data_IF_337747060704
#
_entry.id   IF_337747060704
#
_cell.length_a   1.000
_cell.length_b   1.000
_cell.length_c   1.000
_cell.angle_alpha   90.00
_cell.angle_beta   90.00
_cell.angle_gamma   90.00
#
_symmetry.space_group_name_H-M   'P 1'
#
loop_
_entity.id
_entity.type
_entity.pdbx_description
1 polymer ?
#
# COMPACT_ATOMS: atom_id res chain seq x y z
N UNK A 1 -3.01 -23.95 -41.81
CA UNK A 1 -3.73 -23.51 -40.48
C UNK A 1 -3.14 -22.63 -40.27
N UNK A 2 -3.26 -20.96 -40.46
CA UNK A 2 -2.72 -20.17 -39.78
C UNK A 2 -3.46 -20.11 -38.26
N UNK A 3 -2.91 -19.85 -37.31
CA UNK A 3 -3.24 -20.03 -36.32
C UNK A 3 -3.24 -18.58 -36.07
N UNK A 4 -4.38 -17.06 -36.53
CA UNK A 4 -4.47 -15.57 -36.39
C UNK A 4 -4.98 -15.47 -34.76
N UNK A 5 -3.54 -15.68 -34.14
CA UNK A 5 -3.63 -14.82 -32.43
C UNK A 5 -4.75 -13.95 -32.59
N UNK A 6 -5.57 -13.86 -31.72
CA UNK A 6 -6.87 -12.69 -30.97
C UNK A 6 -6.18 -11.51 -30.73
N UNK A 7 -6.26 -10.63 -31.48
CA UNK A 7 -5.24 -9.04 -31.48
C UNK A 7 -6.25 -8.67 -30.14
N UNK A 8 -4.85 -8.23 -29.19
CA UNK A 8 -5.07 -8.18 -27.84
C UNK A 8 -5.88 -6.91 -27.78
N UNK A 9 -7.57 -6.75 -27.26
CA UNK A 9 -8.11 -5.52 -27.58
C UNK A 9 -7.64 -4.46 -26.28
N UNK A 10 -6.77 -3.42 -26.98
CA UNK A 10 -6.20 -2.51 -26.03
C UNK A 10 -4.39 -2.44 -26.01
N UNK A 11 -3.70 -1.89 -26.91
CA UNK A 11 -2.26 -1.13 -26.70
C UNK A 11 -2.01 -1.34 -25.26
N UNK A 12 -1.20 -2.07 -24.84
CA UNK A 12 -1.01 -2.14 -23.16
C UNK A 12 -0.34 -0.51 -22.81
N UNK A 13 0.10 0.10 -23.69
CA UNK A 13 0.70 1.38 -23.62
C UNK A 13 -0.03 2.40 -23.36
N UNK A 14 -1.88 2.23 -24.04
CA UNK A 14 -2.63 3.30 -23.93
C UNK A 14 -3.41 2.87 -22.84
N UNK A 15 -3.94 1.94 -22.52
CA UNK A 15 -4.44 1.47 -21.33
C UNK A 15 -3.28 2.11 -19.83
N UNK A 16 -2.65 2.57 -20.13
CA UNK A 16 -1.60 2.72 -18.74
C UNK A 16 -1.52 3.76 -18.73
N UNK A 17 -1.67 4.77 -19.30
CA UNK A 17 -1.53 6.39 -19.35
C UNK A 17 -2.86 7.03 -18.87
N UNK A 18 -4.32 6.05 -19.27
CA UNK A 18 -5.68 6.25 -19.03
C UNK A 18 -5.92 5.59 -17.27
N UNK A 19 -4.99 4.91 -17.13
CA UNK A 19 -5.44 4.15 -15.64
C UNK A 19 -4.37 5.44 -14.50
N UNK A 20 -3.14 6.02 -15.29
CA UNK A 20 -2.48 7.11 -14.58
C UNK A 20 -3.30 7.85 -14.80
N UNK A 21 -3.86 8.63 -15.83
CA UNK A 21 -4.33 9.90 -15.58
C UNK A 21 -5.97 9.74 -14.56
N UNK A 22 -6.68 8.74 -14.51
CA UNK A 22 -7.58 8.54 -14.03
C UNK A 22 -7.26 8.48 -12.09
N UNK A 23 -6.22 7.61 -11.50
CA UNK A 23 -6.01 7.72 -10.32
C UNK A 23 -5.29 9.13 -9.88
N UNK A 24 -4.75 10.45 -10.95
CA UNK A 24 -4.61 11.36 -10.85
C UNK A 24 -5.70 12.27 -10.31
N UNK A 25 -6.64 11.98 -10.56
CA UNK A 25 -7.55 12.56 -10.10
C UNK A 25 -8.22 12.86 -8.86
N UNK A 26 -8.30 11.47 -8.12
CA UNK A 26 -8.41 11.49 -6.74
C UNK A 26 -7.26 11.60 -6.08
N UNK A 27 -5.79 11.21 -6.42
CA UNK A 27 -4.60 12.01 -5.35
C UNK A 27 -4.75 13.96 -5.69
N UNK A 28 -5.15 14.87 -6.78
CA UNK A 28 -5.28 15.94 -6.20
C UNK A 28 -6.45 16.10 -5.59
N UNK A 29 -7.64 15.96 -6.03
CA UNK A 29 -8.27 16.52 -5.08
C UNK A 29 -8.00 16.15 -3.51
N UNK A 30 -7.51 14.62 -2.55
CA UNK A 30 -6.93 14.86 -1.90
C UNK A 30 -5.75 15.82 -1.52
N UNK A 31 -4.52 15.78 -2.01
CA UNK A 31 -3.95 16.93 -1.91
C UNK A 31 -4.38 18.64 -1.53
N UNK A 32 -5.83 18.37 -2.43
CA UNK A 32 -5.93 19.95 -2.25
C UNK A 32 -6.98 19.78 -0.85
N UNK A 33 -8.04 19.09 -0.64
CA UNK A 33 -8.69 18.45 0.30
C UNK A 33 -8.03 18.86 1.91
N UNK A 34 -6.45 18.07 1.80
CA UNK A 34 -6.05 18.54 3.18
C UNK A 34 -4.90 19.38 3.69
N UNK A 35 -5.01 20.56 2.48
CA UNK A 35 -4.28 21.53 2.17
C UNK A 35 -4.96 22.81 2.17
N UNK A 36 -6.76 22.73 2.14
CA UNK A 36 -7.49 23.97 1.57
C UNK A 36 -7.18 24.74 2.93
N UNK A 37 -7.28 24.69 4.16
CA UNK A 37 -7.24 25.84 5.38
C UNK A 37 -5.99 25.56 5.88
N UNK A 38 -5.21 25.30 5.36
CA UNK A 38 -3.70 25.34 6.13
C UNK A 38 -2.63 26.41 5.62
N UNK A 39 -2.41 27.33 6.41
CA UNK A 39 -1.63 28.54 6.80
C UNK A 39 -0.02 27.90 5.95
N UNK A 40 0.70 28.32 5.55
CA UNK A 40 1.96 28.07 5.56
C UNK A 40 2.99 26.74 6.20
N UNK A 41 3.42 27.20 7.35
CA UNK A 41 3.83 26.59 8.07
C UNK A 41 3.24 25.11 8.13
N UNK A 42 1.92 25.03 8.70
CA UNK A 42 1.21 23.86 8.54
C UNK A 42 0.87 23.58 7.59
N UNK A 43 1.25 24.12 6.55
CA UNK A 43 1.67 22.65 5.30
C UNK A 43 3.19 22.10 5.14
N UNK A 44 4.22 22.69 5.90
CA UNK A 44 5.06 21.85 5.75
C UNK A 44 4.91 20.94 6.82
N UNK A 45 4.66 21.45 8.27
CA UNK A 45 4.29 20.31 9.16
C UNK A 45 4.18 18.82 8.37
N UNK A 46 2.52 19.40 7.76
CA UNK A 46 1.54 18.55 7.29
C UNK A 46 2.59 17.60 6.38
N UNK A 47 3.35 18.14 5.26
CA UNK A 47 3.95 17.54 4.95
C UNK A 47 5.08 17.05 5.49
N UNK A 48 5.63 16.94 6.25
CA UNK A 48 6.56 16.41 6.99
C UNK A 48 5.69 14.81 7.48
N UNK A 49 4.54 14.92 8.24
CA UNK A 49 4.21 13.85 8.34
C UNK A 49 3.77 13.16 7.33
N UNK A 50 3.57 13.46 6.05
CA UNK A 50 2.97 12.70 4.82
C UNK A 50 4.38 12.56 4.25
N UNK A 51 5.38 12.40 4.67
CA UNK A 51 6.89 12.13 4.41
C UNK A 51 6.79 10.66 4.94
N UNK A 52 6.48 11.05 6.50
CA UNK A 52 6.57 9.99 7.28
C UNK A 52 5.89 8.28 6.70
N UNK A 53 4.96 9.12 6.18
CA UNK A 53 3.66 8.40 6.13
C UNK A 53 4.42 7.16 4.45
N UNK A 54 4.57 8.16 3.93
CA UNK A 54 5.62 8.51 2.65
C UNK A 54 6.30 6.95 2.67
N UNK A 55 7.49 7.13 3.83
CA UNK A 55 8.43 5.99 4.20
C UNK A 55 7.81 4.71 4.36
N UNK A 56 6.87 4.93 5.05
CA UNK A 56 6.12 3.82 5.33
C UNK A 56 5.54 2.79 4.04
N UNK A 57 4.58 3.76 3.31
CA UNK A 57 3.68 3.13 1.74
C UNK A 57 4.96 2.62 1.22
N UNK A 58 6.26 3.53 1.19
CA UNK A 58 6.77 2.64 0.09
C UNK A 58 7.48 1.54 0.46
N UNK A 59 8.00 1.61 1.81
CA UNK A 59 8.71 0.26 2.83
C UNK A 59 7.45 -0.81 2.46
N UNK A 60 5.87 -0.64 2.64
CA UNK A 60 5.08 -1.87 2.01
C UNK A 60 4.88 -2.15 1.02
N UNK A 61 4.74 -1.01 -0.17
CA UNK A 61 4.03 -1.22 -1.42
C UNK A 61 5.20 -1.94 -2.16
N UNK A 62 6.67 -1.20 -2.07
CA UNK A 62 7.24 -1.80 -3.40
C UNK A 62 7.35 -3.04 -3.48
N UNK A 63 7.79 -4.23 -3.13
CA UNK A 63 7.36 -5.40 -3.67
C UNK A 63 6.54 -5.72 -4.00
N UNK A 64 5.41 -5.50 -3.63
CA UNK A 64 4.00 -5.76 -4.26
C UNK A 64 3.88 -5.05 -5.56
N UNK A 65 4.54 -4.14 -6.03
CA UNK A 65 4.57 -3.09 -7.24
C UNK A 65 5.30 -3.98 -8.03
N UNK A 66 7.10 -4.16 -7.55
CA UNK A 66 8.13 -5.16 -8.31
C UNK A 66 7.58 -6.44 -8.51
N UNK A 67 7.22 -7.36 -7.23
CA UNK A 67 6.76 -9.11 -7.77
C UNK A 67 5.31 -9.49 -6.72
N UNK A 68 5.09 -10.60 -7.65
CA UNK A 68 5.59 -11.09 -8.24
C UNK A 68 5.36 -10.79 -9.91
N UNK A 69 6.25 -10.55 -10.86
CA UNK A 69 5.62 -10.22 -12.40
C UNK A 69 4.45 -11.49 -12.87
N UNK A 70 3.45 -10.60 -12.90
CA UNK A 70 2.92 -11.91 -13.98
C UNK A 70 3.01 -11.49 -15.30
N UNK A 71 2.63 -12.37 -16.61
CA UNK A 71 3.13 -13.82 -16.07
C UNK A 71 4.94 -14.53 -16.22
N UNK A 72 5.20 -15.07 -14.84
CA UNK A 72 6.70 -15.36 -14.81
C UNK A 72 7.20 -15.58 -15.82
N UNK A 73 6.42 -16.99 -16.19
CA UNK A 73 7.16 -17.75 -17.14
C UNK A 73 8.09 -17.00 -18.48
N UNK A 74 6.45 -16.00 -18.58
CA UNK A 74 7.57 -14.90 -20.14
C UNK A 74 8.22 -14.40 -19.48
N UNK A 75 8.57 -13.50 -18.33
CA UNK A 75 10.03 -12.91 -18.07
C UNK A 75 10.96 -13.89 -18.39
N UNK A 76 10.70 -14.80 -17.56
CA UNK A 76 11.77 -16.32 -17.84
C UNK A 76 12.32 -16.60 -18.97
N UNK A 77 11.38 -16.77 -19.57
CA UNK A 77 11.72 -17.27 -21.28
C UNK A 77 12.26 -15.90 -21.77
N UNK A 78 11.47 -14.80 -21.93
CA UNK A 78 12.26 -13.74 -22.60
C UNK A 78 14.23 -13.62 -21.94
N UNK A 79 14.15 -14.00 -20.98
CA UNK A 79 15.78 -13.71 -20.26
C UNK A 79 15.72 -11.83 -20.52
N UNK A 80 14.92 -10.80 -19.85
CA UNK A 80 15.46 -9.52 -19.87
C UNK A 80 16.56 -9.07 -19.50
N UNK A 81 17.53 -8.49 -20.67
CA UNK A 81 18.96 -8.14 -19.95
C UNK A 81 18.64 -6.87 -18.52
N UNK A 82 19.86 -6.52 -18.68
CA UNK A 82 19.53 -5.43 -17.40
C UNK A 82 18.54 -4.03 -17.63
N UNK A 83 19.31 -3.58 -19.11
CA UNK A 83 18.11 -2.99 -19.38
C UNK A 83 16.96 -2.81 -19.22
N UNK A 84 16.44 -3.83 -20.02
CA UNK A 84 15.10 -4.37 -20.29
C UNK A 84 14.60 -3.76 -18.37
N UNK A 85 14.80 -4.84 -17.69
CA UNK A 85 14.65 -4.90 -16.12
C UNK A 85 14.63 -3.70 -15.19
N UNK A 86 15.57 -2.70 -15.87
CA UNK A 86 15.61 -1.16 -15.50
C UNK A 86 14.67 -0.66 -15.87
N UNK A 87 13.81 -0.80 -17.10
CA UNK A 87 13.13 -0.28 -18.07
C UNK A 87 11.60 -0.01 -17.16
N UNK A 88 11.70 -1.60 -16.80
CA UNK A 88 10.54 -2.41 -16.25
C UNK A 88 10.34 -1.72 -14.58
N UNK A 89 11.45 -1.22 -13.81
CA UNK A 89 11.03 -0.98 -12.60
C UNK A 89 10.69 0.86 -12.86
N UNK A 90 11.36 1.92 -13.65
CA UNK A 90 11.21 2.89 -14.00
C UNK A 90 9.48 2.92 -14.28
N UNK A 91 9.45 2.24 -15.08
CA UNK A 91 7.79 2.21 -15.46
C UNK A 91 6.68 2.05 -14.37
N UNK A 92 6.94 1.24 -13.69
CA UNK A 92 6.19 0.45 -12.49
C UNK A 92 6.32 1.78 -10.93
N UNK A 93 7.49 1.81 -10.74
CA UNK A 93 8.14 2.29 -9.19
C UNK A 93 7.94 3.89 -9.66
N UNK A 94 7.79 4.11 -10.79
CA UNK A 94 7.85 5.55 -11.63
C UNK A 94 6.75 6.21 -11.44
N UNK A 95 5.72 5.33 -11.55
CA UNK A 95 4.32 5.76 -11.51
C UNK A 95 3.85 5.80 -9.66
N UNK A 96 4.06 4.97 -9.00
CA UNK A 96 4.11 5.41 -7.83
C UNK A 96 4.71 6.75 -7.27
N UNK A 97 5.83 6.53 -7.81
CA UNK A 97 6.80 8.19 -7.54
C UNK A 97 5.88 8.88 -8.13
N UNK A 98 5.57 9.51 -9.17
CA UNK A 98 4.83 10.17 -10.31
C UNK A 98 3.26 10.94 -9.18
N UNK A 99 2.47 9.56 -9.18
CA UNK A 99 1.39 9.98 -7.88
C UNK A 99 1.96 10.39 -6.53
N UNK A 100 2.91 10.08 -5.99
CA UNK A 100 3.24 10.62 -4.33
C UNK A 100 3.62 11.78 -4.52
N UNK A 101 4.41 12.36 -5.95
CA UNK A 101 5.06 13.89 -6.07
C UNK A 101 3.76 14.36 -6.51
N UNK A 102 2.98 14.10 -7.59
CA UNK A 102 1.58 14.81 -7.59
C UNK A 102 0.87 15.20 -6.44
N UNK A 103 0.67 14.39 -5.43
CA UNK A 103 0.42 14.13 -4.28
C UNK A 103 0.84 15.53 -3.16
N UNK A 104 2.31 15.23 -3.18
CA UNK A 104 3.20 16.10 -2.24
C UNK A 104 2.63 17.50 -2.94
N UNK A 105 3.10 18.07 -4.26
CA UNK A 105 3.17 18.93 -5.23
C UNK A 105 1.60 19.85 -5.19
N UNK A 106 0.22 18.97 -4.72
CA UNK A 106 -1.01 19.44 -4.46
C UNK A 106 -0.80 20.16 -2.91
N UNK A 107 -0.34 19.40 -1.89
CA UNK A 107 -0.69 19.84 -0.63
C UNK A 107 0.60 21.23 -0.84
N UNK A 108 1.55 21.14 -1.11
CA UNK A 108 2.75 22.09 -1.22
C UNK A 108 1.70 23.58 -1.76
N UNK A 109 1.33 23.57 -2.70
CA UNK A 109 1.26 24.43 -3.64
C UNK A 109 -0.40 25.18 -3.91
N UNK A 110 -1.10 24.26 -3.48
CA UNK A 110 -2.75 24.49 -3.20
C UNK A 110 -2.85 26.04 -2.43
N UNK A 111 -3.37 26.93 -3.14
CA UNK A 111 -3.95 28.12 -2.21
C UNK A 111 -2.54 28.71 -1.70
N UNK A 112 -1.40 28.83 -2.18
CA UNK A 112 -0.19 29.21 -1.73
C UNK A 112 0.05 31.18 -2.08
N UNK A 113 0.01 31.67 -1.25
CA UNK A 113 0.54 32.73 -1.37
C UNK A 113 1.84 33.33 -2.10
N UNK A 114 2.02 34.50 -3.29
CA UNK A 114 3.06 34.76 -4.00
C UNK A 114 4.41 34.83 -3.39
N UNK A 115 4.43 35.61 -2.38
CA UNK A 115 5.37 35.73 -0.84
C UNK A 115 5.72 34.64 -0.55
N UNK A 116 5.45 33.57 -0.29
CA UNK A 116 6.28 32.31 -0.36
C UNK A 116 6.37 31.08 -1.17
N UNK A 117 6.23 31.66 -2.87
CA UNK A 117 6.58 30.59 -3.23
C UNK A 117 7.89 29.92 -3.51
N UNK A 118 8.87 31.23 -3.61
CA UNK A 118 10.79 30.73 -3.19
C UNK A 118 10.87 29.28 -2.16
N UNK A 119 10.29 29.54 -0.58
CA UNK A 119 9.91 29.13 0.39
C UNK A 119 9.52 27.58 -0.26
N UNK A 120 8.55 27.39 -0.87
CA UNK A 120 7.91 26.46 -1.23
C UNK A 120 8.32 25.93 -1.91
N UNK A 121 9.00 26.28 -3.42
CA UNK A 121 9.63 25.70 -4.36
C UNK A 121 10.68 24.81 -3.71
N UNK A 122 11.51 25.33 -2.86
CA UNK A 122 12.89 24.83 -2.30
C UNK A 122 12.49 24.13 -1.49
N UNK A 123 11.44 23.80 -0.93
CA UNK A 123 10.70 22.98 0.14
C UNK A 123 10.20 21.25 -0.87
N UNK A 124 9.87 22.04 -1.50
CA UNK A 124 9.19 20.87 -2.75
C UNK A 124 10.18 20.54 -3.63
N UNK A 125 11.16 21.10 -3.78
CA UNK A 125 12.54 20.13 -4.49
C UNK A 125 13.01 19.06 -3.13
N UNK A 126 13.23 19.29 -1.99
CA UNK A 126 13.55 18.61 -0.94
C UNK A 126 12.68 17.00 -0.74
N UNK A 127 11.46 17.64 -0.48
CA UNK A 127 10.21 16.26 -0.78
C UNK A 127 10.64 15.77 -1.62
N UNK A 128 10.51 15.95 -3.27
CA UNK A 128 10.73 15.19 -4.34
C UNK A 128 12.34 14.67 -4.42
N UNK A 129 13.36 14.74 -3.99
CA UNK A 129 14.57 14.38 -4.15
C UNK A 129 14.48 13.16 -3.05
N UNK A 130 13.62 13.39 -1.80
CA UNK A 130 13.63 12.80 -0.73
C UNK A 130 12.45 11.34 -1.33
N UNK A 131 11.21 11.79 -1.95
CA UNK A 131 10.50 10.64 -2.47
C UNK A 131 11.31 9.96 -3.23
N UNK A 132 12.55 10.35 -4.41
CA UNK A 132 13.36 9.32 -5.27
C UNK A 132 13.74 8.97 -4.32
N UNK A 133 14.61 9.55 -3.51
CA UNK A 133 15.75 8.75 -2.56
C UNK A 133 15.21 7.54 -1.55
N UNK A 134 14.37 7.37 -1.51
CA UNK A 134 13.75 6.56 -0.52
C UNK A 134 12.96 5.24 -1.80
N UNK A 135 12.49 5.63 -2.63
CA UNK A 135 12.50 4.91 -3.78
C UNK A 135 12.94 3.80 -4.67
N UNK A 136 14.71 4.67 -4.71
CA UNK A 136 15.42 4.12 -5.26
C UNK A 136 15.70 3.02 -3.99
N UNK A 137 16.43 3.81 -2.33
CA UNK A 137 16.38 2.78 -1.54
C UNK A 137 15.45 1.61 -1.41
N UNK A 138 14.79 1.59 -1.27
CA UNK A 138 13.29 0.44 -1.19
C UNK A 138 13.23 -0.09 -2.16
N UNK A 139 14.10 0.24 -3.47
CA UNK A 139 14.09 -0.96 -4.17
C UNK A 139 15.48 -1.54 -4.58
N UNK A 140 16.47 -1.23 -4.26
CA UNK A 140 17.82 -1.95 -3.76
C UNK A 140 17.38 -3.23 -2.91
N UNK A 141 16.92 -2.47 -2.04
CA UNK A 141 17.03 -3.32 -0.38
C UNK A 141 15.91 -4.41 -0.90
N UNK A 142 14.65 -4.60 -1.92
CA UNK A 142 13.86 -5.39 -1.62
C UNK A 142 14.48 -6.74 -3.06
N UNK A 143 15.25 -6.17 -3.74
CA UNK A 143 16.17 -6.67 -4.80
C UNK A 143 16.99 -7.94 -4.50
N UNK A 144 17.77 -7.73 -3.12
CA UNK A 144 18.72 -8.83 -2.80
C UNK A 144 17.75 -9.13 -1.93
N UNK A 145 16.60 -9.71 -1.92
CA UNK A 145 15.95 -10.36 -0.35
C UNK A 145 15.48 -11.62 -0.64
N UNK A 146 15.77 -12.10 -2.44
CA UNK A 146 16.21 -13.63 -2.69
C UNK A 146 16.66 -14.03 -2.30
N UNK A 147 18.45 -13.59 -2.04
CA UNK A 147 19.42 -14.18 -2.12
C UNK A 147 19.90 -14.26 -0.78
N UNK A 148 19.19 -13.00 0.30
CA UNK A 148 19.30 -13.19 1.92
C UNK A 148 18.22 -14.47 2.22
N UNK A 149 17.38 -14.28 1.85
CA UNK A 149 16.13 -15.31 2.34
C UNK A 149 16.36 -16.51 2.18
N UNK A 150 17.24 -16.62 1.09
CA UNK A 150 18.07 -18.25 0.19
C UNK A 150 19.15 -18.55 1.67
N UNK A 151 19.42 -17.53 2.12
CA UNK A 151 20.87 -17.86 3.20
C UNK A 151 20.31 -18.16 4.07
N UNK A 152 19.27 -17.18 4.50
CA UNK A 152 18.48 -17.81 6.32
C UNK A 152 17.66 -18.77 5.90
N UNK A 153 17.33 -19.68 4.71
CA UNK A 153 16.30 -20.85 4.76
C UNK A 153 17.35 -21.90 4.50
N UNK A 154 18.81 -21.76 4.11
CA UNK A 154 20.07 -22.44 4.39
C UNK A 154 20.78 -22.76 5.45
N UNK A 155 19.77 -21.93 6.56
CA UNK A 155 20.46 -21.95 7.79
C UNK A 155 21.97 -20.79 7.92
N UNK A 156 22.29 -20.63 6.63
CA UNK A 156 23.97 -20.01 6.79
C UNK A 156 24.16 -18.76 7.56
N UNK A 157 22.89 -17.90 7.88
CA UNK A 157 22.30 -16.62 8.15
C UNK A 157 21.12 -16.90 9.28
N UNK A 158 21.20 -16.13 10.27
CA UNK A 158 20.35 -15.88 11.06
C UNK A 158 19.97 -16.95 12.42
N UNK A 159 20.71 -17.61 12.45
CA UNK A 159 20.95 -19.33 13.67
C UNK A 159 20.71 -18.43 14.76
N UNK A 160 21.37 -17.85 15.39
CA UNK A 160 21.47 -16.97 16.47
C UNK A 160 19.89 -15.99 16.91
N UNK A 161 18.89 -15.32 15.75
CA UNK A 161 18.13 -15.15 16.14
C UNK A 161 17.05 -16.09 16.10
N UNK A 162 16.83 -16.62 15.27
CA UNK A 162 16.21 -18.25 15.43
C UNK A 162 15.92 -19.02 16.50
N UNK A 163 17.40 -18.88 17.31
CA UNK A 163 17.59 -19.52 18.49
C UNK A 163 17.01 -18.91 19.80
N UNK A 164 17.37 -17.23 19.37
CA UNK A 164 16.51 -16.53 20.50
C UNK A 164 15.13 -16.04 20.85
N UNK A 165 14.56 -16.15 18.92
CA UNK A 165 13.14 -16.13 19.21
C UNK A 165 12.82 -17.81 19.35
N UNK A 166 13.43 -19.08 18.93
CA UNK A 166 12.67 -19.97 19.96
C UNK A 166 12.75 -20.30 21.37
N UNK A 167 13.85 -19.30 22.00
CA UNK A 167 14.11 -19.42 23.14
C UNK A 167 12.71 -18.63 24.35
N UNK A 168 12.49 -17.07 23.41
CA UNK A 168 11.57 -16.29 23.95
C UNK A 168 9.95 -16.73 23.99
N UNK A 169 9.70 -18.13 23.64
CA UNK A 169 8.71 -18.39 23.63
C UNK A 169 7.69 -18.15 22.23
N UNK A 170 8.41 -17.51 21.63
CA UNK A 170 7.31 -16.56 20.37
C UNK A 170 8.30 -17.35 18.92
N UNK A 171 8.57 -19.08 19.09
CA UNK A 171 8.45 -19.04 17.85
C UNK A 171 7.84 -19.08 16.82
N UNK A 172 8.78 -18.11 15.70
CA UNK A 172 7.47 -16.87 14.70
C UNK A 172 6.88 -18.24 13.77
N UNK A 173 5.59 -18.31 14.23
CA UNK A 173 4.98 -18.91 12.90
C UNK A 173 5.01 -18.49 11.91
N UNK A 174 6.12 -17.78 11.53
CA UNK A 174 6.12 -16.95 9.96
C UNK A 174 7.38 -17.58 9.96
N UNK A 175 7.77 -18.15 8.54
CA UNK A 175 8.65 -18.87 8.07
C UNK A 175 9.60 -17.84 7.44
N UNK A 176 10.91 -18.71 8.09
CA UNK A 176 12.47 -18.45 8.29
C UNK A 176 12.36 -17.21 7.39
N UNK A 177 12.55 -17.79 6.39
CA UNK A 177 13.14 -16.71 4.52
C UNK A 177 12.13 -15.42 4.56
N UNK A 178 10.68 -15.67 5.27
CA UNK A 178 10.19 -14.37 5.59
C UNK A 178 10.41 -12.91 6.45
N UNK A 179 11.54 -13.35 7.19
CA UNK A 179 12.03 -12.84 8.11
C UNK A 179 12.78 -11.25 7.92
N UNK A 180 13.80 -11.49 6.70
CA UNK A 180 14.37 -10.31 6.05
C UNK A 180 13.28 -9.55 5.65
N UNK A 181 11.76 -10.37 5.24
CA UNK A 181 11.46 -9.22 4.50
C UNK A 181 10.51 -8.14 5.26
N UNK A 182 10.57 -8.72 6.33
CA UNK A 182 9.87 -7.73 7.85
C UNK A 182 11.17 -6.94 8.21
N UNK A 183 12.41 -7.53 8.31
CA UNK A 183 13.55 -6.74 8.31
C UNK A 183 13.83 -5.76 7.62
N UNK A 184 13.27 -5.79 6.48
CA UNK A 184 14.00 -4.98 5.23
C UNK A 184 12.57 -3.68 5.32
N UNK A 185 11.24 -4.74 5.41
CA UNK A 185 10.40 -3.19 5.33
C UNK A 185 10.79 -2.78 6.34
N UNK A 186 10.76 -2.85 7.77
CA UNK A 186 11.04 -1.91 9.51
C UNK A 186 12.25 -0.94 9.18
N UNK A 187 13.52 -1.67 7.95
CA UNK A 187 14.98 -0.62 7.98
C UNK A 187 14.20 0.44 6.96
N UNK A 188 13.88 -0.14 5.45
CA UNK A 188 13.59 0.73 4.74
C UNK A 188 12.37 1.93 5.79
N UNK A 189 11.25 1.63 6.52
CA UNK A 189 10.34 2.80 6.85
C UNK A 189 11.25 3.90 8.29
N UNK A 190 11.78 2.52 9.04
CA UNK A 190 13.08 3.56 10.02
C UNK A 190 14.00 4.69 9.61
N UNK A 191 14.49 4.03 8.30
CA UNK A 191 15.47 4.92 7.43
C UNK A 191 14.99 6.63 7.29
N UNK A 192 13.80 5.69 6.14
CA UNK A 192 13.02 7.29 5.84
C UNK A 192 12.52 7.98 6.97
N UNK A 193 11.72 7.32 8.11
CA UNK A 193 11.37 8.53 9.38
C UNK A 193 12.46 8.67 9.77
N UNK A 194 13.78 7.89 9.70
CA UNK A 194 14.85 8.67 10.58
C UNK A 194 15.11 9.99 10.22
N UNK A 195 14.85 10.04 8.77
CA UNK A 195 16.09 11.31 8.09
C UNK A 195 14.84 12.22 8.25
N UNK A 196 13.43 12.29 8.48
CA UNK A 196 12.75 13.53 8.64
C UNK A 196 13.20 13.63 9.46
N UNK A 197 13.11 12.98 10.73
CA UNK A 197 13.58 13.52 12.28
C UNK A 197 14.88 14.08 12.30
N UNK A 198 15.52 13.58 11.32
CA UNK A 198 17.13 14.30 11.76
C UNK A 198 17.49 15.32 10.88
N UNK A 199 16.74 15.33 9.63
CA UNK A 199 16.78 16.75 9.39
C UNK A 199 15.54 18.05 9.78
N UNK A 200 14.63 17.61 10.56
CA UNK A 200 14.16 18.57 11.30
C UNK A 200 14.95 18.99 12.64
N UNK A 201 15.63 17.87 12.93
CA UNK A 201 16.74 18.34 14.63
C UNK A 201 17.89 19.14 14.10
N UNK A 202 18.08 18.83 12.45
CA UNK A 202 19.59 19.63 12.46
C UNK A 202 19.06 21.30 11.94
N UNK A 203 17.47 21.37 11.43
CA UNK A 203 17.09 22.75 11.59
C UNK A 203 17.17 23.23 12.18
N UNK A 204 16.24 22.87 13.25
CA UNK A 204 16.07 23.29 14.70
C UNK A 204 17.12 23.92 15.50
N UNK A 205 18.25 22.96 15.67
CA UNK A 205 20.08 23.13 15.65
C UNK A 205 20.99 24.33 15.31
N UNK A 206 20.59 24.58 13.93
CA UNK A 206 20.91 25.37 12.73
C UNK A 206 20.59 26.80 12.75
N UNK A 207 19.18 26.85 13.64
CA UNK A 207 18.55 27.92 13.22
C UNK A 207 18.75 28.03 11.13
N UNK A 208 18.64 27.62 10.73
CA UNK A 208 18.86 27.68 8.89
C UNK A 208 17.62 28.14 8.67
N UNK A 209 17.38 28.93 7.56
CA UNK A 209 16.06 29.57 6.87
C UNK A 209 15.74 28.37 5.72
N UNK A 210 16.27 27.36 5.97
CA UNK A 210 15.25 26.02 5.20
C UNK A 210 14.61 24.98 5.97
N UNK A 211 13.69 24.97 4.92
CA UNK A 211 12.52 23.66 5.68
C UNK A 211 12.72 22.61 5.92
N UNK A 212 13.69 21.51 4.84
CA UNK A 212 13.96 20.42 5.04
C UNK A 212 14.86 20.45 4.08
N UNK A 213 15.59 19.42 4.45
CA UNK A 213 17.34 18.76 4.49
C UNK A 213 17.17 17.25 3.81
N UNK A 214 16.04 16.55 4.45
CA UNK A 214 15.71 15.62 4.47
C UNK A 214 15.93 14.11 2.84
N UNK A 215 15.56 14.89 2.29
CA UNK A 215 16.02 14.46 0.73
C UNK A 215 17.44 14.82 0.31
N UNK A 216 18.25 15.82 0.70
CA UNK A 216 19.78 15.62 0.33
C UNK A 216 20.06 14.93 1.25
N UNK A 217 19.76 13.90 2.47
CA UNK A 217 20.16 13.06 2.79
C UNK A 217 19.88 11.50 2.24
N UNK A 218 18.35 11.26 2.16
CA UNK A 218 18.30 10.20 1.83
C UNK A 218 18.62 9.79 0.13
N UNK A 219 18.45 10.68 -0.76
CA UNK A 219 18.62 10.67 -1.84
C UNK A 219 20.16 10.23 -2.31
N UNK A 220 21.49 10.62 -1.90
CA UNK A 220 22.73 10.10 -2.42
C UNK A 220 23.06 8.66 -1.67
N UNK A 221 22.21 8.58 -0.53
CA UNK A 221 22.35 7.08 0.14
C UNK A 221 21.57 6.22 -1.07
N UNK A 222 20.29 6.28 -1.24
CA UNK A 222 19.61 6.14 -2.48
C UNK A 222 20.02 5.79 -3.91
N UNK A 223 20.95 6.66 -4.27
CA UNK A 223 21.75 6.52 -5.84
C UNK A 223 22.80 5.79 -5.45
N UNK A 224 24.00 5.87 -4.60
CA UNK A 224 24.61 5.13 -4.02
C UNK A 224 24.54 3.71 -3.67
N UNK A 225 23.09 3.12 -3.28
CA UNK A 225 23.20 1.81 -3.03
C UNK A 225 22.63 1.72 -4.42
N UNK A 226 21.98 2.08 -5.22
CA UNK A 226 21.82 1.70 -6.66
C UNK A 226 22.51 1.74 -7.12
N UNK A 227 23.90 2.70 -7.41
CA UNK A 227 24.70 2.55 -8.72
C UNK A 227 25.76 1.47 -8.05
N UNK A 228 26.11 1.35 -7.13
CA UNK A 228 27.00 -0.13 -6.65
C UNK A 228 25.81 -1.62 -6.59
N UNK A 229 24.79 -1.60 -7.04
CA UNK A 229 24.26 -2.83 -7.05
C UNK A 229 23.07 -3.23 -8.38
N UNK A 230 23.38 -2.24 -9.15
CA UNK A 230 22.84 -2.04 -11.10
C UNK A 230 23.56 -2.86 -11.98
N UNK A 231 24.81 -3.33 -11.33
CA UNK A 231 25.91 -4.54 -12.09
C UNK A 231 25.11 -6.14 -11.88
N UNK A 232 24.81 -5.99 -10.45
CA UNK A 232 24.30 -7.63 -10.37
C UNK A 232 22.31 -7.66 -10.37
N UNK A 233 21.79 -6.51 -11.25
CA UNK A 233 20.35 -6.40 -11.20
C UNK A 233 19.92 -7.85 -11.47
N UNK A 234 20.57 -8.61 -12.45
CA UNK A 234 19.83 -9.46 -13.31
C UNK A 234 19.75 -10.76 -12.14
N UNK A 235 20.84 -10.99 -12.11
CA UNK A 235 20.64 -11.96 -10.54
C UNK A 235 19.85 -11.97 -9.48
N UNK A 236 20.06 -10.72 -8.91
CA UNK A 236 18.97 -10.70 -7.60
C UNK A 236 17.48 -10.28 -7.97
N UNK A 237 17.53 -9.61 -9.42
CA UNK A 237 15.94 -9.40 -10.11
C UNK A 237 15.38 -11.50 -10.16
N UNK A 238 15.82 -11.83 -10.33
CA UNK A 238 15.46 -13.15 -10.43
C UNK A 238 15.38 -14.17 -9.23
N UNK A 239 16.38 -14.36 -8.70
CA UNK A 239 16.19 -14.66 -6.99
C UNK A 239 14.94 -14.01 -6.10
N UNK A 240 15.03 -13.00 -6.44
CA UNK A 240 14.18 -11.96 -5.73
C UNK A 240 12.70 -12.21 -6.78
N UNK A 241 12.12 -12.36 -7.65
CA UNK A 241 10.90 -12.88 -8.46
C UNK A 241 11.08 -14.65 -7.71
N UNK A 242 12.07 -15.16 -7.86
CA UNK A 242 11.53 -16.40 -7.27
C UNK A 242 11.11 -16.85 -5.99
N UNK A 243 11.94 -16.53 -5.48
CA UNK A 243 11.19 -15.89 -3.67
C UNK A 243 9.99 -15.32 -3.34
N UNK A 244 9.15 -14.27 -4.19
CA UNK A 244 8.19 -13.66 -3.89
C UNK A 244 7.06 -14.20 -4.86
N UNK A 245 7.24 -15.16 -5.78
CA UNK A 245 6.18 -16.11 -6.36
C UNK A 245 5.87 -17.28 -5.59
N UNK A 246 6.86 -17.53 -4.80
CA UNK A 246 6.70 -18.49 -3.47
C UNK A 246 6.37 -18.12 -2.49
N UNK A 247 6.54 -17.02 -1.54
CA UNK A 247 6.14 -16.39 -0.81
C UNK A 247 4.19 -15.59 -0.66
N UNK A 248 3.96 -15.64 -1.99
CA UNK A 248 2.66 -14.96 -2.42
C UNK A 248 1.69 -15.61 -2.91
N UNK A 249 2.21 -16.87 -3.46
CA UNK A 249 1.76 -18.49 -3.92
C UNK A 249 1.71 -19.50 -2.87
N UNK A 250 2.25 -19.51 -1.58
CA UNK A 250 1.95 -20.41 -0.43
C UNK A 250 3.14 -19.12 0.75
N UNK A 251 2.51 -18.72 1.34
CA UNK A 251 2.94 -17.69 2.33
C UNK A 251 3.39 -18.50 3.73
N UNK A 252 2.90 -19.96 3.57
CA UNK A 252 3.58 -21.03 4.89
C UNK A 252 4.04 -21.86 3.81
N UNK A 253 5.13 -21.92 2.94
CA UNK A 253 5.62 -23.03 2.54
C UNK A 253 6.36 -23.75 3.39
N UNK A 254 6.13 -24.99 3.87
CA UNK A 254 6.65 -26.52 4.65
C UNK A 254 5.45 -25.59 5.97
N UNK A 255 4.49 -26.70 6.06
CA UNK A 255 4.05 -27.30 7.29
C UNK A 255 3.91 -26.35 8.54
N UNK A 256 2.54 -26.16 8.96
CA UNK A 256 1.83 -26.15 9.82
C UNK A 256 2.38 -25.32 10.87
N UNK A 257 2.98 -24.25 10.97
CA UNK A 257 3.59 -23.56 11.68
C UNK A 257 2.37 -22.32 12.01
N UNK A 258 1.33 -22.86 12.72
CA UNK A 258 0.88 -22.13 13.84
C UNK A 258 0.02 -20.82 13.78
N UNK A 259 -0.35 -20.58 12.31
CA UNK A 259 -1.88 -20.22 12.55
C UNK A 259 -3.03 -20.86 11.84
N UNK A 260 -3.61 -21.78 12.53
CA UNK A 260 -5.17 -22.15 12.28
C UNK A 260 -5.91 -21.25 11.59
N UNK A 261 -6.11 -22.01 10.31
CA UNK A 261 -6.99 -21.46 9.36
C UNK A 261 -8.66 -20.85 9.82
N UNK A 262 -9.21 -19.73 10.37
CA UNK A 262 -10.04 -18.80 10.84
C UNK A 262 -11.39 -20.03 10.82
N UNK A 263 -11.40 -20.49 11.85
CA UNK A 263 -12.44 -21.77 11.73
C UNK A 263 -13.74 -21.37 11.10
N UNK A 264 -14.44 -21.90 10.30
CA UNK A 264 -16.11 -21.53 9.42
C UNK A 264 -16.85 -21.26 10.96
N UNK A 265 -17.09 -21.96 12.06
CA UNK A 265 -17.76 -21.41 13.19
C UNK A 265 -17.18 -20.24 14.14
N UNK A 266 -16.16 -19.44 13.52
CA UNK A 266 -15.94 -18.03 14.02
C UNK A 266 -16.61 -17.15 13.34
N UNK A 267 -17.18 -17.63 12.28
CA UNK A 267 -18.49 -16.70 11.22
C UNK A 267 -19.76 -16.44 11.70
N UNK A 268 -19.78 -16.39 12.88
CA UNK A 268 -20.98 -16.52 13.72
C UNK A 268 -22.07 -15.34 13.20
N UNK A 269 -21.69 -14.47 13.00
CA UNK A 269 -22.22 -13.10 12.68
C UNK A 269 -22.94 -13.30 10.84
N UNK A 270 -22.34 -13.92 10.34
CA UNK A 270 -22.65 -14.20 8.78
C UNK A 270 -23.40 -15.04 8.71
N UNK A 271 -25.36 -14.72 8.18
CA UNK A 271 -25.79 -16.07 7.45
C UNK A 271 -25.60 -17.18 6.81
N UNK A 272 -26.04 -17.86 7.07
CA UNK A 272 -25.57 -19.22 6.81
C UNK A 272 -25.31 -19.94 5.27
N UNK A 273 -26.25 -19.12 4.61
CA UNK A 273 -26.04 -19.25 2.87
C UNK A 273 -24.90 -18.73 2.34
N UNK A 274 -24.26 -17.85 2.97
CA UNK A 274 -23.02 -17.44 2.52
C UNK A 274 -21.88 -17.55 3.12
N UNK A 275 -21.80 -18.42 4.51
CA UNK A 275 -20.74 -18.59 5.31
C UNK A 275 -19.53 -19.53 4.75
N UNK A 276 -19.59 -20.28 3.55
CA UNK A 276 -18.57 -21.09 2.64
C UNK A 276 -17.93 -19.97 2.08
N UNK A 277 -18.80 -19.33 1.22
CA UNK A 277 -18.48 -18.71 0.47
C UNK A 277 -17.35 -17.41 0.94
N UNK A 278 -17.75 -16.89 2.03
CA UNK A 278 -17.28 -15.49 2.73
C UNK A 278 -16.21 -16.15 3.56
N UNK A 279 -15.82 -17.10 4.11
CA UNK A 279 -14.66 -17.42 4.77
C UNK A 279 -13.55 -17.95 4.02
N UNK A 280 -13.91 -18.80 2.62
CA UNK A 280 -13.13 -19.12 1.27
C UNK A 280 -12.66 -17.40 1.17
N UNK A 281 -13.81 -16.57 0.64
CA UNK A 281 -12.87 -15.37 0.08
C UNK A 281 -11.99 -14.37 1.27
N UNK A 282 -12.49 -14.78 2.82
CA UNK A 282 -11.86 -14.21 3.78
C UNK A 282 -10.25 -14.24 4.20
N UNK A 283 -10.07 -16.02 3.73
CA UNK A 283 -8.76 -16.48 3.68
C UNK A 283 -7.98 -15.63 2.50
N UNK A 284 -8.06 -15.83 1.48
CA UNK A 284 -7.51 -15.16 0.50
C UNK A 284 -7.38 -13.63 0.47
N UNK A 285 -8.45 -13.04 0.85
CA UNK A 285 -8.04 -11.13 1.35
C UNK A 285 -7.16 -11.29 2.41
N UNK A 286 -6.87 -12.19 3.58
CA UNK A 286 -6.24 -11.58 4.58
C UNK A 286 -4.68 -12.50 4.41
N UNK A 287 -4.70 -13.22 2.95
CA UNK A 287 -3.37 -13.49 2.47
C UNK A 287 -2.71 -12.26 2.07
N UNK A 288 -3.32 -11.68 0.87
CA UNK A 288 -2.91 -11.07 0.39
C UNK A 288 -3.02 -9.00 0.34
N UNK A 289 -4.29 -8.55 1.14
CA UNK A 289 -4.40 -7.98 1.06
C UNK A 289 -4.50 -7.55 2.95
N UNK A 290 -3.33 -7.04 3.77
CA UNK A 290 -3.51 -7.23 5.44
C UNK A 290 -4.36 -6.05 5.87
N UNK A 291 -5.75 -6.23 5.27
CA UNK A 291 -6.64 -4.67 5.48
C UNK A 291 -7.09 -3.76 7.11
N UNK A 292 -6.98 -5.31 8.42
CA UNK A 292 -6.90 -4.85 9.71
C UNK A 292 -5.30 -3.84 9.96
N UNK A 293 -4.50 -4.00 8.82
CA UNK A 293 -2.64 -3.69 9.22
C UNK A 293 -2.96 -2.22 8.63
N UNK A 294 -3.46 -2.21 7.60
CA UNK A 294 -3.68 -1.16 6.47
C UNK A 294 -4.50 0.08 7.89
N UNK A 295 -5.72 -0.33 8.24
CA UNK A 295 -6.70 0.35 8.92
C UNK A 295 -6.20 0.83 10.37
N UNK A 296 -5.16 0.12 11.02
CA UNK A 296 -4.80 0.30 12.23
C UNK A 296 -3.07 1.76 11.79
N UNK A 297 -2.76 1.27 10.61
CA UNK A 297 -1.55 2.53 10.27
C UNK A 297 -2.16 3.75 9.95
N UNK A 298 -3.48 3.77 9.05
CA UNK A 298 -4.41 4.73 8.88
C UNK A 298 -4.59 5.76 10.01
N UNK A 299 -5.09 4.79 10.99
CA UNK A 299 -5.87 5.49 12.97
C UNK A 299 -4.62 5.78 13.76
N UNK A 300 -3.29 5.10 13.28
CA UNK A 300 -2.29 5.68 14.30
C UNK A 300 -1.80 6.80 13.70
N UNK A 301 -1.42 7.40 11.97
CA UNK A 301 -1.51 8.40 11.28
C UNK A 301 -2.39 9.29 11.67
N UNK A 302 -3.99 9.07 11.73
CA UNK A 302 -4.79 10.26 12.34
C UNK A 302 -4.75 10.63 13.72
N UNK A 303 -4.55 9.57 14.38
CA UNK A 303 -4.38 10.11 16.10
C UNK A 303 -2.61 10.65 15.77
N UNK A 304 -1.40 10.65 14.91
CA UNK A 304 -0.37 11.20 15.08
C UNK A 304 -0.65 12.74 14.90
N UNK A 305 -1.37 12.74 13.63
CA UNK A 305 -1.78 14.77 13.56
C UNK A 305 -2.56 15.06 14.88
N UNK A 306 -3.31 14.37 15.38
CA UNK A 306 -4.65 14.74 16.13
C UNK A 306 -3.28 15.23 17.53
N UNK A 307 -2.42 14.30 18.09
CA UNK A 307 -1.74 14.50 18.80
C UNK A 307 -0.19 15.75 18.46
N UNK A 308 -0.18 15.79 17.33
CA UNK A 308 0.83 16.86 16.85
C UNK A 308 -0.19 18.29 16.68
N UNK A 309 -1.09 18.71 16.92
CA UNK A 309 -1.87 19.75 17.12
C UNK A 309 -2.55 19.95 16.17
N UNK A 310 -2.60 19.28 15.04
CA UNK A 310 -3.08 19.42 13.61
C UNK A 310 -4.70 19.40 13.40
N UNK A 311 -5.36 19.80 14.06
CA UNK A 311 -6.85 19.91 14.43
C UNK A 311 -7.50 20.54 13.48
N UNK A 312 -7.28 21.13 12.13
CA UNK A 312 -7.86 21.06 11.04
C UNK A 312 -8.91 20.75 11.17
N UNK A 313 -10.97 21.26 11.14
CA UNK A 313 -12.05 20.22 10.80
C UNK A 313 -11.69 19.30 9.88
N UNK A 314 -10.90 19.67 8.54
CA UNK A 314 -10.35 19.45 7.09
C UNK A 314 -9.85 18.42 7.56
N UNK A 315 -8.47 18.12 8.27
CA UNK A 315 -8.21 16.89 8.19
C UNK A 315 -8.58 16.21 9.27
N UNK A 316 -9.54 16.20 9.93
CA UNK A 316 -10.24 15.63 10.74
C UNK A 316 -11.28 14.82 9.87
N UNK A 317 -11.94 15.35 9.25
CA UNK A 317 -12.90 14.62 8.06
C UNK A 317 -12.52 13.93 6.83
N UNK A 318 -11.58 14.69 6.38
CA UNK A 318 -10.81 13.79 4.86
C UNK A 318 -10.05 12.79 5.50
N UNK A 319 -9.57 12.38 6.53
CA UNK A 319 -8.66 10.65 6.45
C UNK A 319 -9.42 10.02 6.67
N UNK A 320 -10.40 10.14 8.06
CA UNK A 320 -11.42 9.20 8.14
C UNK A 320 -12.46 8.25 6.89
N UNK A 321 -12.70 9.57 6.27
CA UNK A 321 -13.53 9.51 5.04
C UNK A 321 -12.61 8.89 3.73
N UNK A 322 -11.32 8.84 4.08
CA UNK A 322 -10.61 8.24 3.02
C UNK A 322 -9.46 6.73 3.61
N UNK A 323 -10.26 6.88 4.53
CA UNK A 323 -9.31 5.82 5.24
C UNK A 323 -10.61 4.56 4.97
N UNK A 324 -12.32 5.37 5.41
CA UNK A 324 -13.68 4.39 4.97
C UNK A 324 -13.53 3.90 3.72
N UNK A 325 -12.93 4.74 2.70
CA UNK A 325 -12.81 4.48 0.82
C UNK A 325 -12.12 3.94 0.52
N UNK A 326 -11.03 3.79 0.80
CA UNK A 326 -9.94 2.58 0.50
C UNK A 326 -10.26 1.46 1.29
N UNK A 327 -10.71 1.48 2.39
CA UNK A 327 -11.28 -0.01 2.77
C UNK A 327 -12.36 -0.63 1.41
N UNK A 328 -13.35 0.14 1.34
CA UNK A 328 -14.59 -0.35 0.35
C UNK A 328 -13.76 -0.67 -0.86
N UNK A 329 -12.97 0.37 -1.64
CA UNK A 329 -12.58 0.19 -2.51
C UNK A 329 -11.80 -1.30 -2.64
N UNK A 330 -11.07 -1.74 -1.80
CA UNK A 330 -10.29 -3.20 -1.75
C UNK A 330 -11.62 -3.87 -2.26
N UNK A 331 -12.61 -3.70 -1.81
CA UNK A 331 -13.54 -4.87 -2.04
C UNK A 331 -13.82 -5.12 -3.63
N UNK A 332 -13.48 -4.24 -4.27
CA UNK A 332 -13.56 -4.24 -5.67
C UNK A 332 -12.20 -5.21 -6.53
N UNK A 333 -10.82 -4.83 -6.03
CA UNK A 333 -10.14 -6.52 -6.03
C UNK A 333 -10.45 -8.02 -5.76
N UNK A 334 -11.36 -7.67 -5.06
CA UNK A 334 -12.18 -9.59 -4.66
C UNK A 334 -12.48 -10.03 -5.57
N UNK A 335 -13.06 -9.57 -6.91
CA UNK A 335 -13.44 -10.33 -8.25
C UNK A 335 -12.29 -10.18 -9.34
N UNK A 336 -10.89 -9.78 -8.85
CA UNK A 336 -10.00 -10.51 -9.69
C UNK A 336 -9.64 -11.60 -9.57
N UNK A 337 -8.83 -12.19 -11.07
CA UNK A 337 -8.66 -14.02 -10.99
C UNK A 337 -8.15 -13.79 -9.74
N UNK A 338 -6.73 -13.30 -8.95
CA UNK A 338 -6.23 -13.90 -7.58
C UNK A 338 -7.15 -13.94 -6.45
N UNK A 339 -7.88 -13.45 -6.63
CA UNK A 339 -9.00 -13.53 -5.31
C UNK A 339 -10.54 -14.64 -5.34
N UNK A 340 -10.65 -14.55 -6.80
CA UNK A 340 -11.74 -15.27 -7.40
C UNK A 340 -12.17 -15.05 -8.63
N UNK A 341 -11.73 -16.50 -9.36
CA UNK A 341 -11.80 -16.26 -11.11
C UNK A 341 -13.42 -16.82 -10.97
N UNK A 342 -13.31 -15.87 -12.41
CA UNK A 342 -15.24 -15.92 -13.14
C UNK A 342 -15.54 -17.29 -12.51
N UNK A 343 -15.41 -18.59 -13.42
CA UNK A 343 -15.31 -20.20 -13.17
C UNK A 343 -15.74 -20.26 -11.69
N UNK A 344 -14.94 -20.18 -11.13
CA UNK A 344 -15.47 -20.13 -9.20
C UNK A 344 -16.59 -19.54 -8.87
N UNK A 345 -16.68 -18.08 -9.51
CA UNK A 345 -17.69 -17.80 -8.82
C UNK A 345 -19.09 -18.08 -9.32
N UNK A 346 -19.28 -18.12 -10.50
CA UNK A 346 -20.22 -18.83 -11.08
C UNK A 346 -20.73 -20.23 -10.88
N UNK A 347 -20.11 -20.46 -10.70
CA UNK A 347 -20.11 -22.18 -9.85
C UNK A 347 -20.44 -22.33 -8.45
N UNK A 348 -20.12 -21.50 -7.42
CA UNK A 348 -20.23 -21.27 -6.13
C UNK A 348 -21.58 -20.52 -6.27
N UNK A 349 -22.07 -19.47 -6.18
CA UNK A 349 -23.40 -19.11 -5.99
C UNK A 349 -23.60 -18.08 -7.25
N UNK A 350 -24.63 -17.68 -7.35
CA UNK A 350 -25.86 -16.50 -8.11
C UNK A 350 -24.56 -14.97 -7.39
N UNK A 351 -24.56 -14.31 -8.39
CA UNK A 351 -24.28 -12.99 -8.18
C UNK A 351 -24.92 -12.12 -7.32
N UNK A 352 -26.14 -12.14 -6.91
CA UNK A 352 -27.14 -11.75 -5.46
C UNK A 352 -26.17 -12.65 -4.92
N UNK A 353 -25.46 -13.70 -4.09
CA UNK A 353 -25.21 -14.15 -3.36
C UNK A 353 -23.16 -13.71 -3.37
N UNK A 354 -23.03 -13.10 -4.48
CA UNK A 354 -21.63 -12.46 -4.37
C UNK A 354 -21.62 -11.14 -3.65
N UNK A 355 -22.97 -10.41 -3.88
CA UNK A 355 -23.46 -9.26 -3.53
C UNK A 355 -22.97 -9.42 -1.94
N UNK A 356 -24.04 -10.56 -1.25
CA UNK A 356 -24.01 -10.61 -0.02
C UNK A 356 -22.46 -10.90 0.99
N UNK A 357 -21.82 -11.69 -0.30
CA UNK A 357 -20.44 -11.61 0.48
C UNK A 357 -19.77 -10.81 0.76
N UNK A 358 -19.52 -9.86 -0.62
CA UNK A 358 -18.99 -8.34 -0.67
C UNK A 358 -19.45 -7.31 0.35
N UNK A 359 -21.16 -7.55 0.49
CA UNK A 359 -21.28 -6.65 2.00
C UNK A 359 -20.73 -7.30 2.97
N UNK A 360 -21.21 -8.45 3.45
CA UNK A 360 -20.48 -8.93 4.75
C UNK A 360 -18.92 -8.47 4.97
N UNK A 361 -18.06 -8.67 4.31
CA UNK A 361 -16.72 -8.56 4.29
C UNK A 361 -16.48 -6.86 4.50
N UNK A 362 -17.23 -5.67 4.31
CA UNK A 362 -16.87 -4.75 4.29
C UNK A 362 -17.44 -4.52 5.84
N UNK A 363 -18.31 -5.23 5.78
CA UNK A 363 -18.93 -4.87 7.58
C UNK A 363 -18.58 -5.48 8.80
N UNK A 364 -17.38 -6.15 8.01
CA UNK A 364 -16.47 -6.39 9.02
C UNK A 364 -15.38 -5.60 9.82
N UNK A 365 -15.27 -4.86 9.48
CA UNK A 365 -14.25 -3.52 9.20
C UNK A 365 -15.13 -2.53 9.85
N UNK A 366 -16.47 -2.28 9.70
CA UNK A 366 -16.95 -1.41 9.89
C UNK A 366 -17.12 -1.26 11.31
N UNK A 367 -17.60 -1.89 12.35
CA UNK A 367 -17.40 -1.47 13.76
C UNK A 367 -15.98 -1.41 14.27
N UNK A 368 -14.73 -1.84 14.36
CA UNK A 368 -13.74 -1.39 14.70
C UNK A 368 -12.91 -0.08 14.04
N UNK A 369 -13.28 0.66 13.06
CA UNK A 369 -13.58 1.69 12.19
C UNK A 369 -14.42 2.75 13.18
N UNK A 370 -15.45 2.27 13.20
CA UNK A 370 -16.07 3.30 13.97
C UNK A 370 -16.16 3.69 15.45
N UNK A 371 -15.55 2.43 16.18
CA UNK A 371 -15.60 2.40 17.41
C UNK A 371 -13.85 3.33 17.93
N UNK A 372 -13.39 3.41 16.80
CA UNK A 372 -12.03 3.99 16.76
C UNK A 372 -12.15 5.71 16.49
N UNK A 373 -13.15 6.04 15.69
CA UNK A 373 -13.77 7.17 15.52
C UNK A 373 -14.29 7.88 16.59
N UNK A 374 -15.80 7.51 17.20
CA UNK A 374 -15.96 7.22 18.04
C UNK A 374 -15.20 7.93 19.64
N UNK A 375 -14.11 7.09 19.57
CA UNK A 375 -13.18 7.36 20.50
C UNK A 375 -12.46 8.64 20.27
N UNK A 376 -11.96 8.59 19.35
CA UNK A 376 -11.34 10.37 19.08
C UNK A 376 -12.61 11.37 19.06
N UNK A 377 -13.55 11.29 19.18
CA UNK A 377 -14.47 12.11 19.53
C UNK A 377 -14.94 12.11 20.97
N UNK A 378 -14.38 11.56 21.69
CA UNK A 378 -14.55 11.29 23.03
C UNK A 378 -13.07 12.20 23.03
N UNK A 379 -12.14 12.10 22.88
CA UNK A 379 -10.94 12.38 23.22
C UNK A 379 -10.58 13.64 22.83
N UNK A 380 -11.31 14.12 21.37
CA UNK A 380 -10.74 15.94 20.80
C UNK A 380 -12.55 16.18 20.83
N UNK A 381 -12.09 17.81 21.85
CA UNK A 381 -13.36 18.57 22.40
C UNK A 381 -13.70 19.08 20.77
N UNK A 382 -12.89 19.71 19.75
CA UNK A 382 -13.59 20.19 18.32
C UNK A 382 -13.87 19.71 17.24
N UNK A 383 -14.16 18.22 17.57
CA UNK A 383 -15.25 17.59 16.89
C UNK A 383 -16.40 17.30 16.85
N UNK A 384 -17.52 17.65 16.05
CA UNK A 384 -18.87 18.11 16.40
C UNK A 384 -19.30 16.37 16.57
N UNK A 385 -19.67 16.11 17.56
CA UNK A 385 -20.87 14.87 18.15
C UNK A 385 -21.58 14.38 17.17
N UNK A 386 -22.10 14.87 16.54
CA UNK A 386 -23.05 14.75 15.22
C UNK A 386 -21.95 13.91 13.96
N UNK A 387 -20.53 13.63 13.68
CA UNK A 387 -19.83 13.60 12.95
C UNK A 387 -19.87 12.31 12.58
N UNK A 388 -19.63 11.69 14.29
CA UNK A 388 -19.49 9.57 13.69
C UNK A 388 -20.87 9.30 12.89
N UNK A 389 -21.99 10.14 12.95
CA UNK A 389 -23.48 10.10 12.05
C UNK A 389 -23.17 9.62 10.26
N UNK A 390 -22.09 11.00 10.24
CA UNK A 390 -21.91 11.17 8.81
C UNK A 390 -20.62 10.10 8.52
N UNK A 391 -19.91 9.84 9.16
CA UNK A 391 -18.70 8.90 8.99
C UNK A 391 -19.43 7.09 8.62
N UNK A 392 -20.88 7.00 9.37
CA UNK A 392 -21.59 5.70 9.40
C UNK A 392 -22.20 5.89 8.23
N UNK A 393 -22.60 7.39 7.80
CA UNK A 393 -23.46 7.34 6.66
C UNK A 393 -22.65 6.87 5.14
N UNK A 394 -21.27 7.66 5.23
CA UNK A 394 -20.50 7.72 4.21
C UNK A 394 -19.85 5.93 4.08
N UNK A 395 -19.92 5.30 5.51
CA UNK A 395 -19.32 4.01 4.66
C UNK A 395 -20.23 3.40 4.60
N UNK A 396 -21.64 3.19 4.66
CA UNK A 396 -22.87 2.58 4.45
C UNK A 396 -23.10 3.22 2.88
N UNK A 397 -23.02 3.98 2.29
CA UNK A 397 -23.47 4.75 1.32
C UNK A 397 -22.18 4.08 0.21
N UNK A 398 -20.86 4.56 0.57
CA UNK A 398 -19.69 3.66 -0.33
C UNK A 398 -19.72 2.50 -0.11
N UNK A 399 -19.44 1.51 1.11
CA UNK A 399 -20.15 -0.14 0.61
C UNK A 399 -21.35 -0.43 -0.16
N UNK A 400 -22.18 0.31 -0.25
CA UNK A 400 -23.49 0.21 -1.24
C UNK A 400 -23.51 0.40 -2.39
N UNK A 401 -22.95 1.14 -3.10
CA UNK A 401 -22.32 1.84 -4.23
C UNK A 401 -21.14 0.75 -4.51
N UNK A 402 -19.82 0.89 -4.09
CA UNK A 402 -19.15 0.19 -4.24
C UNK A 402 -19.77 -1.77 -4.95
N UNK A 403 -20.39 -2.47 -3.86
CA UNK A 403 -20.78 -3.01 -4.06
C UNK A 403 -22.20 -3.61 -5.52
N UNK A 404 -22.49 -2.55 -5.82
CA UNK A 404 -23.73 -2.15 -6.89
C UNK A 404 -22.58 -2.49 -8.00
N UNK A 405 -21.77 -1.39 -8.20
CA UNK A 405 -20.60 -1.11 -8.61
C UNK A 405 -19.97 -2.15 -9.02
N UNK A 406 -19.53 -3.33 -8.63
CA UNK A 406 -18.87 -4.81 -8.35
C UNK A 406 -19.72 -5.62 -8.88
N UNK A 407 -20.96 -5.77 -9.09
CA UNK A 407 -21.91 -6.58 -9.45
C UNK A 407 -22.22 -6.32 -10.83
N UNK A 408 -22.25 -5.31 -10.91
CA UNK A 408 -22.68 -4.71 -12.59
C UNK A 408 -21.58 -4.78 -13.28
N UNK A 409 -20.49 -4.89 -12.98
CA UNK A 409 -19.00 -4.80 -13.89
C UNK A 409 -18.97 -6.25 -14.04
N UNK A 410 -19.14 -7.26 -13.07
CA UNK A 410 -19.54 -8.84 -12.99
C UNK A 410 -20.19 -9.30 -14.05
N UNK A 411 -21.31 -8.62 -13.75
CA UNK A 411 -22.77 -9.13 -15.16
C UNK A 411 -21.98 -8.82 -16.19
N UNK A 412 -21.67 -7.73 -16.42
CA UNK A 412 -20.92 -7.32 -17.40
C UNK A 412 -19.82 -8.13 -18.71
N UNK A 413 -18.96 -8.41 -17.44
CA UNK A 413 -17.83 -9.52 -17.45
C UNK A 413 -18.53 -10.76 -18.06
N UNK A 414 -19.69 -11.41 -17.51
CA UNK A 414 -20.10 -12.64 -17.45
C UNK A 414 -20.34 -12.50 -19.03
N UNK A 415 -21.54 -11.39 -19.14
CA UNK A 415 -22.23 -11.72 -20.92
C UNK A 415 -20.93 -11.80 -21.60
N UNK A 416 -19.57 -10.50 -21.56
CA UNK A 416 -18.88 -10.95 -22.62
C UNK A 416 -18.05 -12.30 -22.84
N UNK A 417 -18.13 -12.90 -21.67
CA UNK A 417 -17.47 -14.44 -22.20
C UNK A 417 -18.32 -15.30 -22.39
N UNK A 418 -19.69 -15.19 -22.31
CA UNK A 418 -20.23 -15.88 -22.91
C UNK A 418 -21.29 -15.74 -24.34
N UNK A 419 -20.99 -14.33 -24.52
CA UNK A 419 -21.25 -14.18 -25.83
C UNK A 419 -20.31 -14.07 -26.90
#
# INVERSE_FOLDING_TARGET
MSYSYPKLPIDPQKGYYIRLLVSLIPVIALGIGLSSDLNFNDKIVLSRYMMFLQAGILAFITPWIMFPQNPIWFSQMMNPDTSQIIRIFIHRIGQLWILLSVFMSTIIFYNTQSEHLLSMLIFWVDVMLFTLGICLFATVRFLKIGTISQLWQEGKRGEKMLAYLKEAGNGPGVPAGSLPTIGTTSLVAIIGMATVIISSWIMASTQLSIFSVSGLIILPIGLISWTFHVRHLDQDYYHSQGFYSELFRNPGGRADAGRDPIPIKSLYWVPDFIKPQLWLTLRQMDRKIPVGRLLLIAFLFYWSLIYGGMLSVQLMIIIPFLTILIKNLIILKMDNKPYSSISYRTQLTSEMGWYWVRLFIGIRWMIPIHFALILTIWVVDDIPSAMWQWWILADIISLLFINVFASVKNYLTTIRQYA
#
